data_IF_431129469527
#
_entry.id   IF_431129469527
#
_cell.length_a   1.000
_cell.length_b   1.000
_cell.length_c   1.000
_cell.angle_alpha   90.00
_cell.angle_beta   90.00
_cell.angle_gamma   90.00
#
_symmetry.space_group_name_H-M   'P 1'
#
loop_
_entity.id
_entity.type
_entity.pdbx_description
1 polymer ?
#
# COMPACT_ATOMS: atom_id res chain seq x y z
N UNK A 1 2.59 -7.01 7.07
CA UNK A 1 2.30 -5.99 6.63
C UNK A 1 0.97 -5.31 6.34
N UNK A 2 0.94 -5.76 4.79
CA UNK A 2 -0.57 -5.07 4.58
C UNK A 2 -2.08 -5.71 5.29
N UNK A 3 -2.17 -6.86 5.60
CA UNK A 3 -2.59 -7.32 6.73
C UNK A 3 -2.74 -6.41 8.27
N UNK A 4 -1.41 -6.08 8.67
CA UNK A 4 -1.52 -5.24 9.62
C UNK A 4 -2.23 -3.60 9.35
N UNK A 5 -1.81 -3.25 8.31
CA UNK A 5 -2.45 -2.14 7.64
C UNK A 5 -4.02 -1.99 7.60
N UNK A 6 -4.52 -2.98 7.30
CA UNK A 6 -5.92 -3.56 7.16
C UNK A 6 -6.37 -3.76 8.63
N UNK A 7 -5.46 -4.13 9.86
CA UNK A 7 -5.98 -4.37 10.84
C UNK A 7 -5.87 -2.26 11.68
N UNK A 8 -4.96 -2.20 11.35
CA UNK A 8 -4.70 -0.55 11.52
C UNK A 8 -6.08 0.27 11.28
N UNK A 9 -6.64 0.09 10.00
CA UNK A 9 -7.54 1.18 9.58
C UNK A 9 -9.08 0.48 9.99
N UNK A 10 -8.97 -1.04 10.41
CA UNK A 10 -10.49 -1.14 11.01
C UNK A 10 -10.32 -0.62 12.89
N UNK A 11 -9.29 -0.75 13.11
CA UNK A 11 -8.84 -0.27 14.85
C UNK A 11 -9.54 1.57 14.86
N UNK A 12 -8.98 2.09 13.88
CA UNK A 12 -9.09 3.45 13.48
C UNK A 12 -9.44 3.90 12.17
N UNK A 13 -10.79 3.90 12.52
CA UNK A 13 -11.36 4.00 11.24
C UNK A 13 -11.30 5.94 9.99
N UNK A 14 -11.30 6.67 11.67
CA UNK A 14 -10.72 8.11 11.50
C UNK A 14 -9.18 8.61 10.75
N UNK A 15 -8.63 7.41 10.58
CA UNK A 15 -6.73 7.58 10.08
C UNK A 15 -6.89 7.49 8.35
N UNK A 16 -6.71 8.86 7.64
CA UNK A 16 -6.28 8.97 6.28
C UNK A 16 -5.87 7.79 5.68
N UNK A 17 -6.92 7.51 4.46
CA UNK A 17 -6.16 6.20 3.75
C UNK A 17 -4.65 6.14 3.29
N UNK A 18 -4.48 7.79 3.27
CA UNK A 18 -3.14 7.81 1.96
C UNK A 18 -1.96 7.70 3.55
N UNK A 19 -2.07 8.04 4.81
CA UNK A 19 -1.44 8.09 5.79
C UNK A 19 -1.16 6.26 5.81
N UNK A 20 -2.33 5.81 6.02
CA UNK A 20 -1.61 4.33 6.21
C UNK A 20 -0.96 3.79 4.60
N UNK A 21 -1.01 4.27 3.04
CA UNK A 21 -0.42 3.82 2.54
C UNK A 21 0.80 4.19 2.82
N UNK A 22 0.84 5.06 2.64
CA UNK A 22 2.30 5.83 2.97
C UNK A 22 3.28 5.38 4.06
N UNK A 23 2.45 4.72 4.84
CA UNK A 23 3.05 4.17 5.81
C UNK A 23 3.83 3.27 5.85
N UNK A 24 3.33 2.02 4.62
CA UNK A 24 3.27 0.98 4.87
C UNK A 24 3.89 0.89 3.30
N UNK A 25 4.54 1.94 2.86
CA UNK A 25 5.29 1.96 1.23
C UNK A 25 6.51 2.68 1.55
N UNK A 26 6.50 4.23 1.79
CA UNK A 26 7.61 4.96 1.08
C UNK A 26 8.38 5.58 2.74
N UNK A 27 6.91 6.25 4.04
CA UNK A 27 7.94 6.16 4.92
C UNK A 27 8.17 4.97 6.32
N UNK A 28 7.52 4.09 5.78
CA UNK A 28 7.96 2.93 6.38
C UNK A 28 8.93 2.40 5.56
N UNK A 29 9.46 2.62 4.28
CA UNK A 29 11.18 1.77 4.11
C UNK A 29 12.01 2.96 4.67
N UNK A 30 11.79 4.67 4.15
CA UNK A 30 12.53 5.21 4.94
C UNK A 30 12.84 5.54 6.12
N UNK A 31 11.81 5.25 7.28
CA UNK A 31 12.10 4.55 8.67
C UNK A 31 12.96 3.22 9.07
N UNK A 32 12.62 2.67 7.84
CA UNK A 32 13.74 1.03 8.39
C UNK A 32 15.24 1.10 7.71
N UNK A 33 15.05 1.97 7.11
CA UNK A 33 16.66 2.34 6.15
C UNK A 33 16.72 1.39 4.84
N UNK A 34 15.86 1.22 4.44
CA UNK A 34 15.86 0.45 2.88
C UNK A 34 15.44 1.68 2.04
N UNK A 35 16.96 2.44 1.41
CA UNK A 35 16.85 3.29 0.85
C UNK A 35 16.47 2.90 -1.09
N UNK A 36 15.37 3.33 -1.50
CA UNK A 36 15.18 2.72 -2.95
C UNK A 36 13.86 1.99 -2.99
N UNK A 37 13.22 1.91 -1.62
CA UNK A 37 11.47 0.87 -2.07
C UNK A 37 10.84 1.76 -0.81
N UNK A 38 9.56 1.63 -1.61
CA UNK A 38 8.50 1.84 -1.25
C UNK A 38 7.70 3.11 -2.30
N UNK A 39 8.49 3.49 -3.17
CA UNK A 39 8.35 4.27 -4.07
C UNK A 39 8.17 3.93 -5.75
N UNK A 40 7.59 4.34 -6.34
CA UNK A 40 7.61 4.58 -8.12
C UNK A 40 8.12 5.66 -8.67
N UNK A 41 9.18 5.50 -8.84
CA UNK A 41 10.29 6.31 -9.28
C UNK A 41 11.13 5.54 -10.23
N UNK A 42 11.82 6.58 -11.46
CA UNK A 42 12.81 6.31 -11.72
C UNK A 42 14.14 6.25 -10.63
N UNK A 43 14.82 5.06 -11.46
CA UNK A 43 16.16 4.60 -10.51
C UNK A 43 15.53 3.87 -8.99
N UNK A 44 14.28 3.92 -8.48
CA UNK A 44 14.23 3.04 -7.22
C UNK A 44 13.94 1.43 -8.08
N UNK A 45 13.91 0.62 -6.68
CA UNK A 45 13.80 -0.61 -6.56
C UNK A 45 12.40 -1.09 -7.27
N UNK A 46 12.42 -1.97 -8.48
CA UNK A 46 11.57 -2.52 -8.76
C UNK A 46 11.09 -3.62 -8.00
N UNK A 47 10.13 -3.23 -6.97
CA UNK A 47 9.00 -3.93 -6.22
C UNK A 47 7.64 -3.21 -6.13
N UNK A 48 6.88 -4.12 -6.38
CA UNK A 48 5.39 -3.54 -6.53
C UNK A 48 4.79 -4.59 -6.41
N UNK A 49 3.67 -4.06 -5.49
CA UNK A 49 2.39 -5.48 -5.35
C UNK A 49 0.84 -5.08 -6.03
N UNK A 50 0.28 -5.31 -6.95
CA UNK A 50 -0.32 -5.08 -7.71
C UNK A 50 -1.87 -6.13 -7.53
N UNK A 51 -3.81 -5.33 -7.31
CA UNK A 51 -4.81 -6.57 -7.72
C UNK A 51 -4.91 -5.43 -9.02
N UNK A 52 -6.43 -7.18 -8.75
CA UNK A 52 -7.04 -6.69 -9.90
C UNK A 52 -8.18 -5.89 -9.38
N UNK A 53 -8.41 -4.77 -10.45
CA UNK A 53 -9.61 -3.94 -9.75
C UNK A 53 -10.83 -4.54 -10.26
N UNK A 54 -12.02 -3.93 -9.74
CA UNK A 54 -13.58 -4.18 -10.34
C UNK A 54 -13.79 -3.57 -11.35
N UNK A 55 -14.38 -3.83 -12.81
CA UNK A 55 -14.79 -3.12 -13.86
C UNK A 55 -15.14 -1.83 -13.65
N UNK A 56 -15.42 -1.47 -12.12
CA UNK A 56 -15.97 0.22 -11.96
C UNK A 56 -15.18 0.36 -10.44
N UNK A 57 -14.69 1.08 -10.49
CA UNK A 57 -13.82 1.91 -8.98
C UNK A 57 -13.86 3.15 -8.91
N UNK A 58 -14.66 3.51 -8.33
CA UNK A 58 -15.02 5.25 -7.84
C UNK A 58 -13.74 5.64 -7.12
N UNK A 59 -13.24 5.22 -5.80
CA UNK A 59 -12.00 4.71 -5.07
C UNK A 59 -11.11 3.85 -5.04
N UNK A 60 -9.82 4.21 -5.49
CA UNK A 60 -8.72 3.23 -5.36
C UNK A 60 -8.24 2.82 -3.75
N UNK A 61 -8.19 3.90 -3.13
CA UNK A 61 -7.46 3.69 -1.45
C UNK A 61 -8.62 2.74 -0.74
N UNK A 62 -10.38 3.14 -0.66
CA UNK A 62 -11.00 2.59 0.28
C UNK A 62 -11.18 1.18 -0.92
N UNK A 63 -11.22 0.35 -1.74
CA UNK A 63 -11.07 -0.70 -2.53
C UNK A 63 -10.26 -1.21 -2.04
N UNK A 64 -8.57 -0.39 -1.68
CA UNK A 64 -7.19 -1.32 -1.03
C UNK A 64 -7.79 -1.80 0.46
N UNK A 65 -7.98 -0.91 1.14
CA UNK A 65 -8.49 -0.83 2.19
C UNK A 65 -9.40 -1.69 2.64
N UNK A 66 -10.64 -1.91 2.15
CA UNK A 66 -11.34 -2.95 2.21
C UNK A 66 -11.83 -4.47 2.57
N UNK A 67 -10.25 -4.70 2.39
CA UNK A 67 -9.93 -6.07 2.35
C UNK A 67 -10.11 -7.39 1.02
N UNK A 68 -10.71 -6.61 0.31
CA UNK A 68 -11.80 -7.09 -1.13
C UNK A 68 -10.23 -7.28 -1.97
N UNK A 69 -9.37 -6.31 -2.21
CA UNK A 69 -8.07 -6.13 -2.93
C UNK A 69 -6.72 -7.30 -2.34
N UNK A 70 -6.75 -7.82 -3.43
CA UNK A 70 -5.66 -9.26 -3.08
C UNK A 70 -4.47 -9.12 -3.74
N UNK A 71 -3.85 -8.10 -3.02
CA UNK A 71 -2.60 -8.23 -4.06
C UNK A 71 -1.78 -9.18 -4.01
N UNK A 72 -1.10 -9.34 -4.95
CA UNK A 72 0.08 -10.16 -5.78
C UNK A 72 1.77 -9.21 -5.78
N UNK A 73 2.37 -9.69 -5.02
CA UNK A 73 4.11 -8.88 -5.56
C UNK A 73 4.98 -9.50 -6.46
N UNK A 74 5.17 -8.43 -7.39
CA UNK A 74 6.22 -8.44 -8.50
C UNK A 74 7.72 -7.74 -7.80
N UNK A 75 8.82 -8.41 -8.23
CA UNK A 75 9.97 -8.18 -8.13
C UNK A 75 11.09 -8.66 -9.24
N UNK A 76 11.73 -7.98 -9.58
CA UNK A 76 12.84 -7.57 -10.44
C UNK A 76 13.94 -7.95 -10.45
#
# INVERSE_FOLDING_TARGET
LWEDVLALHRAFPSLEPEWLLRTATRSGAEALGFPGLGQIAAGAEAAFAFTEAPPSLSDPLAFLLSGEARLRGVRE
#
